data_IF_127163179692
#
_entry.id   IF_127163179692
#
_cell.length_a   1.000
_cell.length_b   1.000
_cell.length_c   1.000
_cell.angle_alpha   90.00
_cell.angle_beta   90.00
_cell.angle_gamma   90.00
#
_symmetry.space_group_name_H-M   'P 1'
#
loop_
_entity.id
_entity.type
_entity.pdbx_description
1 polymer ?
#
# COMPACT_ATOMS: atom_id res chain seq x y z
N UNK A 1 -5.90 -8.10 7.15
CA UNK A 1 -6.09 -7.40 8.22
C UNK A 1 -7.83 -7.61 8.80
N UNK A 2 -8.04 -7.61 10.40
CA UNK A 2 -9.33 -7.76 10.64
C UNK A 2 -9.72 -9.56 10.94
N UNK A 3 -9.14 -10.34 10.34
CA UNK A 3 -9.61 -11.87 10.52
C UNK A 3 -8.30 -12.70 10.69
N UNK A 4 -6.97 -12.03 10.83
CA UNK A 4 -5.99 -12.85 11.50
C UNK A 4 -4.96 -12.55 12.27
N UNK A 5 -4.99 -12.91 13.30
CA UNK A 5 -4.08 -12.66 14.86
C UNK A 5 -4.47 -11.00 14.64
N UNK A 6 -5.46 -10.66 15.07
CA UNK A 6 -5.89 -9.23 15.43
C UNK A 6 -5.19 -8.71 16.39
N UNK A 7 -4.94 -9.08 17.24
CA UNK A 7 -3.63 -8.86 18.20
C UNK A 7 -2.56 -8.03 18.21
N UNK A 8 -1.77 -8.54 16.99
CA UNK A 8 -1.11 -8.16 16.14
C UNK A 8 -1.14 -6.75 14.74
N UNK A 9 -2.10 -7.28 14.05
CA UNK A 9 -2.43 -6.27 13.33
C UNK A 9 -3.59 -5.56 13.05
N UNK A 10 -4.18 -5.12 14.42
CA UNK A 10 -5.38 -4.59 14.58
C UNK A 10 -6.71 -5.23 14.28
N UNK A 11 -7.75 -4.40 15.10
CA UNK A 11 -8.89 -5.46 15.14
C UNK A 11 -9.65 -5.13 13.62
N UNK A 12 -9.31 -3.33 13.16
CA UNK A 12 -9.75 -2.84 11.99
C UNK A 12 -9.55 -3.78 10.82
N UNK A 13 -10.61 -3.55 9.47
CA UNK A 13 -10.65 -4.43 8.35
C UNK A 13 -10.02 -3.12 7.40
N UNK A 14 -9.37 -3.59 6.22
CA UNK A 14 -9.01 -3.19 5.21
C UNK A 14 -9.92 -2.22 4.89
N UNK A 15 -10.89 -2.37 4.78
CA UNK A 15 -12.15 -1.63 4.34
C UNK A 15 -12.26 -0.37 5.08
N UNK A 16 -12.25 -0.75 6.60
CA UNK A 16 -12.09 0.66 7.57
C UNK A 16 -10.78 1.69 7.47
N UNK A 17 -10.03 1.20 7.52
CA UNK A 17 -8.61 1.76 7.37
C UNK A 17 -8.63 2.98 6.09
N UNK A 18 -8.98 2.37 4.47
CA UNK A 18 -9.62 2.76 3.74
C UNK A 18 -10.47 4.18 4.26
N UNK A 19 -11.46 3.84 4.59
CA UNK A 19 -12.34 4.91 5.11
C UNK A 19 -12.22 5.77 5.82
N UNK A 20 -11.45 5.76 6.44
CA UNK A 20 -10.42 6.17 7.61
C UNK A 20 -9.92 7.09 6.77
N UNK A 21 -8.48 6.74 6.35
CA UNK A 21 -8.25 7.39 5.45
C UNK A 21 -8.51 8.79 4.67
N UNK A 22 -9.52 8.52 3.64
CA UNK A 22 -10.41 9.18 2.99
C UNK A 22 -11.30 10.39 3.91
N UNK A 23 -11.76 9.78 4.97
CA UNK A 23 -12.51 10.76 5.66
C UNK A 23 -11.89 11.45 6.89
N UNK A 24 -10.62 11.20 6.92
CA UNK A 24 -9.91 12.10 8.07
C UNK A 24 -9.34 13.43 7.31
N UNK A 25 -9.51 14.12 8.46
CA UNK A 25 -9.21 15.94 8.14
C UNK A 25 -7.66 15.92 7.32
N UNK A 26 -6.82 15.10 7.22
CA UNK A 26 -5.79 14.99 6.50
C UNK A 26 -5.97 14.69 4.93
N UNK A 27 -6.59 13.16 5.06
CA UNK A 27 -6.80 12.57 3.77
C UNK A 27 -8.00 13.23 2.87
N UNK A 28 -8.96 13.66 3.93
CA UNK A 28 -10.32 14.37 2.88
C UNK A 28 -9.98 15.54 1.52
N UNK A 29 -8.48 16.37 2.12
CA UNK A 29 -7.63 17.08 1.14
C UNK A 29 -7.00 16.27 -0.42
N UNK A 30 -6.71 15.00 -0.35
CA UNK A 30 -5.95 13.83 -1.16
C UNK A 30 -7.15 13.28 -1.79
N UNK A 31 -6.95 12.94 -2.73
CA UNK A 31 -7.46 11.53 -3.83
C UNK A 31 -6.62 10.21 -3.64
N UNK A 32 -7.63 9.49 -3.50
CA UNK A 32 -6.73 7.91 -3.06
C UNK A 32 -7.25 7.02 -4.33
N UNK A 33 -6.39 6.35 -4.65
CA UNK A 33 -7.09 5.06 -5.53
C UNK A 33 -6.66 3.37 -4.23
N UNK A 34 -7.16 2.34 -3.99
CA UNK A 34 -6.75 1.48 -3.39
C UNK A 34 -6.43 0.34 -3.98
N UNK A 35 -5.53 -0.59 -3.92
CA UNK A 35 -5.59 -1.95 -4.63
C UNK A 35 -4.85 -2.65 -3.33
N UNK A 36 -5.10 -4.00 -3.61
CA UNK A 36 -4.38 -4.76 -3.03
C UNK A 36 -4.26 -6.28 -3.76
N UNK A 37 -3.38 -6.91 -3.61
CA UNK A 37 -3.19 -8.25 -4.29
C UNK A 37 -2.65 -8.96 -3.56
N UNK A 38 -2.33 -10.59 -4.04
CA UNK A 38 -1.40 -11.36 -3.23
C UNK A 38 -0.56 -11.76 -4.61
N UNK A 39 -0.31 -11.40 -5.59
CA UNK A 39 0.28 -11.38 -6.59
C UNK A 39 1.74 -10.59 -6.89
N UNK A 40 2.84 -10.79 -6.94
CA UNK A 40 3.81 -9.87 -7.49
C UNK A 40 3.53 -9.37 -8.73
N UNK A 41 3.33 -9.84 -9.38
CA UNK A 41 2.89 -8.89 -10.44
C UNK A 41 1.94 -8.36 -10.90
N UNK A 42 1.13 -8.69 -10.26
CA UNK A 42 -0.18 -7.29 -10.25
C UNK A 42 0.08 -6.24 -9.52
N UNK A 43 0.75 -6.54 -8.53
CA UNK A 43 1.65 -5.19 -7.61
C UNK A 43 2.77 -4.53 -8.59
N UNK A 44 3.14 -4.89 -9.03
CA UNK A 44 3.93 -4.39 -10.14
C UNK A 44 3.25 -3.71 -11.24
N UNK A 45 2.41 -4.46 -11.63
CA UNK A 45 1.40 -3.87 -12.88
C UNK A 45 0.72 -2.21 -12.70
N UNK A 46 0.30 -2.72 -11.36
CA UNK A 46 -0.34 -1.19 -10.94
C UNK A 46 0.79 -0.36 -10.47
N UNK A 47 1.68 -0.38 -10.02
CA UNK A 47 2.84 0.56 -9.85
C UNK A 47 2.89 1.23 -11.13
N UNK A 48 3.31 0.48 -12.30
CA UNK A 48 3.42 1.47 -13.98
C UNK A 48 1.98 1.67 -14.04
N UNK A 49 0.94 1.00 -13.62
CA UNK A 49 0.07 1.87 -14.92
C UNK A 49 -0.55 3.63 -13.63
N UNK A 50 -0.10 3.50 -12.88
CA UNK A 50 -0.40 4.93 -11.44
C UNK A 50 0.64 5.53 -11.65
N UNK A 51 1.28 5.40 -12.80
CA UNK A 51 2.51 6.50 -12.81
C UNK A 51 2.33 8.04 -13.34
N UNK A 52 1.17 7.96 -13.81
CA UNK A 52 0.36 8.84 -14.32
C UNK A 52 -0.59 9.70 -13.96
N UNK A 53 -1.54 9.05 -12.93
CA UNK A 53 -2.10 9.16 -11.79
C UNK A 53 -1.54 9.99 -10.50
N UNK A 54 -0.81 9.12 -10.19
CA UNK A 54 -0.15 9.11 -8.44
C UNK A 54 0.96 10.16 -8.26
N UNK A 55 1.05 11.18 -7.31
CA UNK A 55 1.85 11.60 -7.36
C UNK A 55 2.61 11.76 -5.84
N UNK A 56 2.58 10.20 -5.40
CA UNK A 56 2.77 9.59 -4.37
C UNK A 56 2.50 7.70 -4.07
N UNK A 57 3.32 7.19 -3.69
CA UNK A 57 2.73 5.27 -3.21
C UNK A 57 2.64 5.69 -1.84
N UNK A 58 1.59 4.84 -1.06
CA UNK A 58 1.91 4.69 0.04
C UNK A 58 2.02 2.76 -0.50
N UNK A 59 2.87 1.68 0.22
CA UNK A 59 3.07 0.93 0.05
C UNK A 59 2.96 -0.40 1.36
N UNK A 60 2.34 -0.96 1.31
CA UNK A 60 2.45 -2.35 2.33
C UNK A 60 2.63 -3.49 1.75
N UNK A 61 3.98 -4.30 1.32
CA UNK A 61 4.45 -5.02 0.27
C UNK A 61 3.91 -6.84 1.11
N UNK A 62 3.68 -6.49 2.92
CA UNK A 62 4.10 -7.78 3.75
C UNK A 62 5.36 -8.12 3.55
N UNK A 63 5.08 -9.95 3.20
CA UNK A 63 6.04 -10.15 3.37
C UNK A 63 7.09 -10.20 1.72
N UNK A 64 6.71 -9.61 0.98
CA UNK A 64 7.60 -8.89 -0.19
C UNK A 64 8.58 -8.30 0.12
N UNK A 65 8.35 -7.37 0.99
CA UNK A 65 9.13 -6.46 1.90
C UNK A 65 10.76 -7.24 1.79
N UNK A 66 10.88 -8.53 2.49
CA UNK A 66 12.17 -9.40 2.52
C UNK A 66 12.67 -9.57 1.30
N UNK A 67 11.93 -10.16 0.32
CA UNK A 67 13.08 -10.98 -0.90
C UNK A 67 12.39 -10.56 -2.42
N UNK A 68 11.08 -9.45 -2.64
CA UNK A 68 11.42 -8.92 -3.39
C UNK A 68 11.89 -7.69 -4.15
N UNK A 69 13.52 -8.54 -4.93
CA UNK A 69 13.58 -7.49 -5.85
C UNK A 69 13.10 -6.71 -7.10
N UNK A 70 12.06 -7.39 -7.31
CA UNK A 70 11.23 -7.10 -8.60
C UNK A 70 10.23 -5.53 -8.25
N UNK A 71 9.22 -6.09 -7.52
CA UNK A 71 8.75 -4.58 -6.32
C UNK A 71 9.37 -3.11 -6.21
N UNK A 72 11.11 -3.95 -5.71
CA UNK A 72 11.79 -2.93 -5.71
C UNK A 72 11.97 -1.79 -6.82
N UNK A 73 12.45 -2.05 -7.83
CA UNK A 73 12.77 -1.88 -9.16
C UNK A 73 11.58 -1.42 -10.02
N UNK A 74 10.15 -1.96 -9.57
CA UNK A 74 9.10 -1.40 -10.31
C UNK A 74 8.99 0.18 -9.49
N UNK A 75 9.25 0.18 -8.08
CA UNK A 75 9.10 1.40 -7.34
C UNK A 75 10.61 2.82 -8.06
N UNK A 76 11.40 1.98 -8.52
CA UNK A 76 12.39 2.62 -8.63
C UNK A 76 12.36 3.32 -9.77
N UNK A 77 11.68 2.45 -11.25
CA UNK A 77 11.57 2.94 -12.57
C UNK A 77 10.13 3.98 -12.89
N UNK A 78 9.22 4.03 -12.14
CA UNK A 78 8.10 5.17 -11.74
C UNK A 78 8.71 6.37 -11.29
N UNK A 79 9.74 6.47 -10.48
CA UNK A 79 10.38 7.80 -10.01
C UNK A 79 9.37 8.78 -9.33
N UNK A 80 8.09 7.96 -8.83
CA UNK A 80 7.16 8.43 -7.91
C UNK A 80 7.97 8.37 -6.12
N UNK A 81 7.39 9.70 -5.47
CA UNK A 81 7.79 9.30 -4.21
C UNK A 81 7.21 8.37 -3.21
N UNK A 82 7.68 7.16 -2.66
CA UNK A 82 7.15 5.78 -2.05
C UNK A 82 7.44 6.06 -0.51
N UNK A 83 6.56 5.43 0.10
CA UNK A 83 6.75 5.59 1.51
C UNK A 83 6.16 3.85 1.76
N UNK A 84 7.08 3.07 2.38
CA UNK A 84 7.04 1.71 2.85
C UNK A 84 6.25 1.62 4.14
N UNK A 85 5.17 1.16 4.77
CA UNK A 85 4.31 1.34 5.59
C UNK A 85 4.11 0.05 5.95
N UNK A 86 4.25 -0.32 7.41
CA UNK A 86 4.33 -1.79 7.79
C UNK A 86 3.28 -1.68 8.97
N UNK A 87 2.05 -2.38 9.64
CA UNK A 87 0.99 -1.92 10.69
C UNK A 87 1.54 -2.72 11.88
N UNK A 88 2.28 -3.87 11.75
CA UNK A 88 3.10 -4.41 12.81
C UNK A 88 4.08 -4.22 13.07
N UNK A 89 5.33 -4.33 14.07
CA UNK A 89 6.62 -3.58 14.23
C UNK A 89 7.23 -5.03 13.80
N UNK A 90 8.37 -4.82 12.93
CA UNK A 90 8.83 -5.82 12.10
C UNK A 90 10.61 -6.49 12.85
#
# INVERSE_FOLDING_TARGET
MGTREPEIYGPETLEELMMWLETSQQGSNHSFKFFQSNHEGEIIDTIHDERHWATGILINPAAFTHYSYAIRDAISAVEIPTVEVHLSDL
#
